data_IF_137164294282
#
_entry.id   IF_137164294282
#
_cell.length_a   1.000
_cell.length_b   1.000
_cell.length_c   1.000
_cell.angle_alpha   90.00
_cell.angle_beta   90.00
_cell.angle_gamma   90.00
#
_symmetry.space_group_name_H-M   'P 1'
#
loop_
_entity.id
_entity.type
_entity.pdbx_description
1 polymer ?
#
# COMPACT_ATOMS: atom_id res chain seq x y z
N UNK A 1 -47.27 39.93 39.44
CA UNK A 1 -47.48 39.16 38.73
C UNK A 1 -46.45 39.32 38.14
N UNK A 2 -45.10 39.47 38.20
CA UNK A 2 -44.26 40.26 36.91
C UNK A 2 -42.55 39.37 37.66
N UNK A 3 -42.87 38.40 38.85
CA UNK A 3 -41.24 38.14 39.06
C UNK A 3 -41.08 36.55 38.77
N UNK A 4 -42.66 35.67 38.00
CA UNK A 4 -42.01 34.54 38.31
C UNK A 4 -42.01 34.07 36.60
N UNK A 5 -41.91 34.97 35.66
CA UNK A 5 -42.43 34.83 34.38
C UNK A 5 -40.69 34.64 33.77
N UNK A 6 -39.72 34.94 34.38
CA UNK A 6 -38.36 34.91 34.23
C UNK A 6 -37.65 33.45 33.99
N UNK A 7 -38.19 32.91 35.61
CA UNK A 7 -37.93 32.21 35.64
C UNK A 7 -37.60 30.75 35.26
N UNK A 8 -39.15 30.20 34.50
CA UNK A 8 -39.34 29.73 33.52
C UNK A 8 -38.28 29.41 32.07
N UNK A 9 -37.66 30.68 31.81
CA UNK A 9 -37.21 30.93 30.62
C UNK A 9 -35.71 30.79 30.78
N UNK A 10 -35.39 30.84 31.87
CA UNK A 10 -33.85 30.27 32.25
C UNK A 10 -33.96 29.14 32.42
N UNK A 11 -34.92 28.29 32.91
CA UNK A 11 -35.04 26.85 33.12
C UNK A 11 -34.81 26.43 31.69
N UNK A 12 -35.98 26.59 30.50
CA UNK A 12 -36.05 26.22 29.40
C UNK A 12 -34.68 26.37 28.91
N UNK A 13 -33.50 27.25 28.75
CA UNK A 13 -32.65 27.46 27.85
C UNK A 13 -31.51 26.78 28.93
N UNK A 14 -31.30 25.93 29.72
CA UNK A 14 -30.62 25.31 30.46
C UNK A 14 -30.91 24.19 29.93
N UNK A 15 -31.72 23.10 29.69
CA UNK A 15 -32.14 22.57 29.10
C UNK A 15 -31.97 22.25 27.83
N UNK A 16 -32.33 23.14 26.75
CA UNK A 16 -31.81 23.59 25.60
C UNK A 16 -30.40 23.18 25.64
N UNK A 17 -29.76 23.81 26.06
CA UNK A 17 -28.26 24.15 26.37
C UNK A 17 -27.72 22.23 26.76
N UNK A 18 -28.43 21.89 28.10
CA UNK A 18 -27.67 20.31 28.16
C UNK A 18 -28.48 19.45 26.80
N UNK A 19 -29.23 19.59 26.05
CA UNK A 19 -29.89 18.46 25.07
C UNK A 19 -28.67 18.61 23.75
N UNK A 20 -27.75 19.41 24.15
CA UNK A 20 -26.58 19.15 23.04
C UNK A 20 -25.59 18.31 23.82
N UNK A 21 -26.23 17.21 24.09
CA UNK A 21 -25.48 15.64 23.96
C UNK A 21 -25.04 15.53 22.85
N UNK A 22 -23.56 16.10 22.15
CA UNK A 22 -22.68 16.01 20.73
C UNK A 22 -23.56 14.54 20.38
N UNK A 23 -24.57 14.72 19.74
CA UNK A 23 -24.49 13.71 18.57
C UNK A 23 -22.98 13.63 18.16
N UNK A 24 -21.82 13.50 18.56
CA UNK A 24 -20.27 13.43 17.37
C UNK A 24 -21.41 12.30 16.63
N UNK A 25 -21.93 12.10 15.22
CA UNK A 25 -22.27 11.12 14.60
C UNK A 25 -20.76 10.89 14.24
N UNK A 26 -20.58 9.88 14.77
CA UNK A 26 -19.53 8.87 14.70
C UNK A 26 -19.65 9.09 13.41
N UNK A 27 -18.24 9.73 12.78
CA UNK A 27 -18.30 9.96 11.02
C UNK A 27 -17.81 8.71 10.74
N UNK A 28 -18.31 7.53 10.23
CA UNK A 28 -18.04 6.35 10.38
C UNK A 28 -16.78 6.20 9.56
N UNK A 29 -15.89 5.72 9.43
CA UNK A 29 -14.56 5.78 9.09
C UNK A 29 -14.45 5.64 7.32
N UNK A 30 -14.04 5.97 6.64
CA UNK A 30 -13.94 6.15 5.30
C UNK A 30 -13.74 4.86 4.60
N UNK A 31 -12.37 4.09 5.14
CA UNK A 31 -12.46 2.61 4.70
C UNK A 31 -12.50 2.04 6.16
N UNK A 32 -13.22 0.75 5.88
CA UNK A 32 -13.51 0.16 7.23
C UNK A 32 -12.14 -1.04 7.02
N UNK A 33 -11.15 -1.69 6.29
CA UNK A 33 -10.54 -2.10 6.09
C UNK A 33 -9.38 -2.22 4.82
N UNK A 34 -8.00 -2.45 5.31
CA UNK A 34 -7.23 -2.90 3.98
C UNK A 34 -6.89 -4.30 3.91
N UNK A 35 -7.07 -5.34 2.57
CA UNK A 35 -6.39 -6.43 2.82
C UNK A 35 -5.47 -6.21 1.90
N UNK A 36 -4.30 -6.48 1.86
CA UNK A 36 -3.52 -6.44 1.05
C UNK A 36 -2.39 -7.13 0.12
N UNK A 37 -2.39 -7.29 -0.98
CA UNK A 37 -1.39 -8.23 -1.20
C UNK A 37 -0.25 -8.14 -2.34
N UNK A 38 0.91 -9.26 -2.31
CA UNK A 38 1.66 -8.08 -2.82
C UNK A 38 2.94 -8.80 -2.64
N UNK A 39 4.18 -8.38 -3.11
CA UNK A 39 5.45 -8.32 -2.41
C UNK A 39 6.36 -7.88 -1.05
N UNK A 40 7.54 -7.62 -1.04
CA UNK A 40 8.00 -7.23 -0.29
C UNK A 40 8.19 -5.52 -0.60
N UNK A 41 7.36 -5.09 -1.43
CA UNK A 41 7.22 -3.35 -0.89
C UNK A 41 6.26 -3.34 0.27
N UNK A 42 5.53 -4.14 -0.34
CA UNK A 42 3.97 -3.91 0.81
C UNK A 42 4.10 -5.88 1.91
N UNK A 43 5.13 -6.12 1.89
CA UNK A 43 5.30 -7.03 2.93
C UNK A 43 5.87 -6.88 4.64
N UNK A 44 4.39 -7.06 5.32
CA UNK A 44 4.67 -6.96 6.59
C UNK A 44 5.39 -7.46 7.59
N UNK A 45 6.08 -8.56 7.04
CA UNK A 45 6.68 -9.51 7.73
C UNK A 45 6.55 -10.94 7.85
N UNK A 46 5.90 -11.27 6.71
CA UNK A 46 5.39 -12.67 6.51
C UNK A 46 6.32 -13.40 6.14
N UNK A 47 7.33 -12.89 5.46
CA UNK A 47 8.37 -14.25 5.43
C UNK A 47 9.31 -14.57 6.29
N UNK A 48 9.05 -14.06 7.96
CA UNK A 48 9.40 -13.99 9.19
C UNK A 48 8.79 -15.53 10.20
N UNK A 49 7.72 -15.82 9.13
CA UNK A 49 7.22 -16.88 9.44
C UNK A 49 7.08 -18.42 8.58
N UNK A 50 7.83 -18.07 7.65
CA UNK A 50 7.85 -19.25 6.38
C UNK A 50 9.17 -20.24 7.04
N UNK A 51 8.65 -21.43 6.50
CA UNK A 51 9.64 -22.63 7.69
C UNK A 51 11.16 -22.36 6.63
N UNK A 52 10.84 -22.13 5.17
CA UNK A 52 12.51 -22.39 4.63
C UNK A 52 12.39 -20.24 4.02
N UNK A 53 12.68 -19.44 4.49
CA UNK A 53 12.96 -17.93 4.30
C UNK A 53 13.45 -17.64 3.15
N UNK A 54 13.59 -17.67 1.79
CA UNK A 54 14.61 -16.84 1.05
C UNK A 54 14.93 -15.77 1.24
N UNK A 55 13.78 -14.96 1.49
CA UNK A 55 14.32 -12.95 1.70
C UNK A 55 13.58 -12.83 3.49
N UNK A 56 14.66 -12.29 3.76
CA UNK A 56 14.35 -11.73 5.35
C UNK A 56 14.80 -10.23 5.94
N UNK A 57 13.85 -9.43 6.28
CA UNK A 57 14.16 -8.36 7.11
C UNK A 57 13.88 -8.24 8.54
N UNK A 58 13.85 -9.21 9.06
CA UNK A 58 13.66 -8.95 10.32
C UNK A 58 14.93 -9.47 11.65
N UNK A 59 15.98 -8.78 10.82
CA UNK A 59 16.94 -8.86 11.60
C UNK A 59 17.60 -6.89 11.15
N UNK A 60 18.79 -6.57 12.79
CA UNK A 60 19.10 -5.20 12.23
C UNK A 60 19.88 -5.40 10.82
N UNK A 61 20.05 -3.85 10.39
CA UNK A 61 18.70 -2.66 10.88
C UNK A 61 17.41 -2.14 10.48
N UNK A 62 16.87 -3.14 9.94
CA UNK A 62 15.27 -3.10 9.57
C UNK A 62 14.94 -2.78 10.24
N UNK A 63 13.77 -1.62 10.25
CA UNK A 63 13.06 -1.39 11.04
C UNK A 63 13.52 -0.14 12.19
N UNK A 64 14.57 0.30 11.53
CA UNK A 64 15.55 1.28 13.19
C UNK A 64 14.28 2.53 13.06
N UNK A 65 14.06 3.53 11.90
CA UNK A 65 13.66 4.80 12.29
C UNK A 65 12.25 4.73 13.15
N UNK A 66 11.25 4.11 12.79
CA UNK A 66 9.68 4.08 13.01
C UNK A 66 9.19 2.94 14.06
N UNK A 67 10.00 1.75 13.73
CA UNK A 67 9.57 0.43 14.61
C UNK A 67 10.76 0.37 15.95
N UNK A 68 11.91 1.39 15.55
CA UNK A 68 12.91 0.81 16.90
C UNK A 68 13.32 -0.86 16.84
N UNK A 69 13.16 -1.64 16.07
CA UNK A 69 13.29 -2.99 15.71
C UNK A 69 12.82 -3.58 14.45
N UNK A 70 13.71 -4.78 14.52
CA UNK A 70 13.15 -5.78 13.31
C UNK A 70 11.46 -5.88 12.68
N UNK A 71 11.19 -5.40 11.92
CA UNK A 71 9.70 -6.49 12.03
C UNK A 71 9.52 -7.35 10.61
N UNK A 72 10.47 -7.14 9.93
CA UNK A 72 10.31 -7.96 8.75
C UNK A 72 9.88 -7.39 7.40
N UNK A 73 9.57 -6.22 7.88
CA UNK A 73 9.68 -5.12 6.47
C UNK A 73 10.51 -4.57 5.88
N UNK A 74 10.86 -4.53 4.48
CA UNK A 74 11.98 -4.39 3.66
C UNK A 74 12.00 -2.66 3.40
N UNK A 75 12.58 -2.20 4.91
CA UNK A 75 13.12 -0.85 4.67
C UNK A 75 13.45 -0.37 6.46
N UNK A 76 14.12 0.70 6.51
CA UNK A 76 14.38 1.02 7.66
C UNK A 76 13.21 1.46 8.69
N UNK A 77 12.18 1.28 8.16
CA UNK A 77 10.39 1.66 8.85
C UNK A 77 9.29 1.20 7.84
N UNK A 78 8.85 2.43 8.06
CA UNK A 78 7.00 1.80 7.78
C UNK A 78 7.33 1.58 5.91
N UNK A 79 6.22 0.73 5.53
CA UNK A 79 5.66 0.95 4.01
C UNK A 79 4.77 1.71 3.42
N UNK A 80 4.01 1.93 2.51
CA UNK A 80 3.36 2.45 2.05
C UNK A 80 2.12 1.70 2.23
N UNK A 81 1.91 0.88 2.95
CA UNK A 81 0.84 0.21 3.34
C UNK A 81 0.26 0.75 5.22
N UNK A 82 1.89 0.80 5.45
CA UNK A 82 1.64 1.06 7.41
C UNK A 82 1.32 2.64 7.06
N UNK A 83 1.69 3.42 6.20
CA UNK A 83 1.18 5.04 5.97
C UNK A 83 -0.30 4.75 5.27
N UNK A 84 -0.98 4.26 4.17
CA UNK A 84 -1.99 4.14 4.28
C UNK A 84 -2.62 3.97 5.28
N UNK A 85 -2.82 2.40 6.11
CA UNK A 85 -3.37 1.94 7.17
C UNK A 85 -3.41 3.24 8.39
N UNK A 86 -2.26 4.07 8.70
CA UNK A 86 -2.60 5.23 9.49
C UNK A 86 -3.20 6.63 8.66
N UNK A 87 -3.15 6.68 7.60
CA UNK A 87 -4.00 7.70 6.69
C UNK A 87 -5.65 7.42 7.24
N UNK A 88 -5.91 6.55 7.38
CA UNK A 88 -7.29 5.80 7.42
C UNK A 88 -7.68 5.61 8.32
N UNK A 89 -6.43 5.45 9.66
CA UNK A 89 -6.96 5.62 11.11
C UNK A 89 -7.63 4.10 11.30
N UNK A 90 -6.73 3.19 10.58
CA UNK A 90 -6.52 1.92 11.18
C UNK A 90 -5.24 1.32 11.72
N UNK A 91 -5.69 0.05 11.89
CA UNK A 91 -3.70 -0.58 12.94
C UNK A 91 -3.55 -0.35 11.61
N UNK A 92 -1.75 -0.63 12.16
CA UNK A 92 -1.36 -1.13 11.13
C UNK A 92 -1.29 -2.38 10.87
N UNK A 93 -1.17 -3.07 9.84
CA UNK A 93 -1.86 -4.45 9.02
C UNK A 93 -0.74 -5.49 9.60
N UNK A 94 -1.20 -6.89 10.43
CA UNK A 94 -0.34 -7.75 10.54
C UNK A 94 -0.33 -8.48 9.19
N UNK A 95 1.07 -9.46 9.50
CA UNK A 95 0.90 -10.45 8.40
C UNK A 95 -0.30 -11.72 8.83
N UNK A 96 -0.87 -12.26 7.55
CA UNK A 96 -1.74 -13.58 7.68
C UNK A 96 -1.01 -14.65 8.73
N UNK A 97 0.36 -14.75 8.34
CA UNK A 97 1.03 -15.42 9.37
C UNK A 97 1.22 -15.51 11.03
N UNK A 98 1.27 -14.54 10.63
CA UNK A 98 1.21 -13.85 12.68
C UNK A 98 0.82 -15.23 13.82
N UNK A 99 1.59 -15.59 14.54
CA UNK A 99 1.15 -16.39 15.27
C UNK A 99 0.01 -16.04 16.53
N UNK A 100 -1.07 -16.48 16.85
CA UNK A 100 -2.25 -16.20 17.32
C UNK A 100 -3.18 -15.40 16.98
N UNK A 101 -3.12 -14.42 16.03
CA UNK A 101 -3.83 -13.62 14.95
C UNK A 101 -4.96 -14.33 14.62
N UNK A 102 -6.34 -13.63 15.13
CA UNK A 102 -7.70 -14.02 15.20
C UNK A 102 -8.33 -13.11 14.86
N UNK A 103 -8.09 -11.57 14.73
CA UNK A 103 -8.80 -10.07 14.81
C UNK A 103 -8.92 -9.97 13.57
N UNK A 104 -9.65 -9.83 12.45
CA UNK A 104 -9.13 -9.73 10.88
C UNK A 104 -10.11 -8.21 10.91
N UNK A 105 -11.21 -7.93 11.57
CA UNK A 105 -11.77 -6.64 11.37
C UNK A 105 -11.09 -4.93 10.76
N UNK A 106 -9.67 -4.84 10.82
CA UNK A 106 -9.30 -3.65 10.09
C UNK A 106 -8.55 -4.28 9.47
N UNK A 107 -8.54 -5.39 8.56
CA UNK A 107 -7.66 -6.10 7.39
C UNK A 107 -6.45 -6.99 7.80
N UNK A 108 -5.78 -7.39 6.67
CA UNK A 108 -4.74 -8.21 6.87
C UNK A 108 -3.91 -8.10 5.70
N UNK A 109 -2.72 -7.90 5.88
CA UNK A 109 -1.34 -8.27 5.07
C UNK A 109 -1.38 -9.86 4.89
N UNK A 110 -1.06 -9.98 3.66
CA UNK A 110 -0.99 -11.17 2.69
C UNK A 110 0.37 -11.37 1.84
N UNK A 111 1.10 -10.28 2.02
CA UNK A 111 1.91 -9.84 0.84
C UNK A 111 3.09 -10.59 1.40
N UNK A 112 3.99 -11.33 0.15
CA UNK A 112 5.12 -12.26 0.90
C UNK A 112 6.47 -12.01 -0.09
N UNK A 113 7.41 -10.88 0.76
CA UNK A 113 8.58 -10.77 0.04
C UNK A 113 9.27 -12.18 -1.14
N UNK A 114 9.59 -11.23 -2.45
CA UNK A 114 9.80 -12.16 -3.56
C UNK A 114 8.92 -12.50 -4.32
N UNK A 115 7.77 -12.75 -3.62
CA UNK A 115 6.68 -12.78 -5.07
C UNK A 115 6.40 -11.82 -5.92
N UNK A 116 5.58 -13.11 -6.88
CA UNK A 116 5.18 -11.99 -7.99
C UNK A 116 3.78 -12.57 -8.72
N UNK A 117 3.57 -12.09 -9.77
CA UNK A 117 2.43 -12.40 -10.09
C UNK A 117 1.89 -13.69 -10.98
N UNK A 118 2.86 -14.17 -10.82
CA UNK A 118 3.27 -15.85 -12.01
C UNK A 118 3.56 -16.10 -10.24
N UNK A 119 2.62 -17.64 -10.15
CA UNK A 119 2.94 -18.68 -8.99
C UNK A 119 4.18 -19.26 -9.02
N UNK A 120 4.90 -19.29 -10.51
CA UNK A 120 6.25 -19.46 -10.81
C UNK A 120 7.22 -18.77 -9.86
N UNK A 121 7.56 -17.45 -10.09
CA UNK A 121 8.33 -16.54 -9.42
C UNK A 121 8.53 -16.61 -7.73
N UNK A 122 9.91 -17.15 -8.36
CA UNK A 122 9.86 -17.93 -6.47
C UNK A 122 9.42 -19.13 -6.13
N UNK A 123 8.78 -20.07 -6.72
CA UNK A 123 8.12 -21.09 -6.13
C UNK A 123 8.66 -21.59 -5.30
N UNK A 124 7.92 -22.01 -4.07
CA UNK A 124 8.44 -23.05 -2.94
C UNK A 124 9.33 -21.72 -2.03
N UNK A 125 9.84 -21.09 -2.23
CA UNK A 125 10.27 -19.96 -1.19
C UNK A 125 9.45 -18.84 -0.73
N UNK A 126 8.23 -18.30 -1.43
CA UNK A 126 7.44 -17.35 -0.77
C UNK A 126 5.66 -17.83 -0.69
N UNK A 127 4.97 -17.28 -0.36
CA UNK A 127 3.54 -16.96 -0.56
C UNK A 127 3.38 -16.58 -1.99
N UNK A 128 2.68 -17.60 -2.54
CA UNK A 128 2.60 -17.04 -4.20
C UNK A 128 1.07 -16.37 -3.99
N UNK A 129 0.76 -15.37 -5.17
CA UNK A 129 -0.02 -14.71 -5.24
C UNK A 129 -1.35 -15.39 -5.20
N UNK A 130 -2.11 -16.38 -5.47
CA UNK A 130 -3.15 -17.45 -5.30
C UNK A 130 -2.74 -18.16 -3.80
N UNK A 131 -1.57 -18.47 -3.69
CA UNK A 131 -1.94 -18.56 -1.81
C UNK A 131 -2.60 -17.67 -1.05
N UNK A 132 -1.94 -16.26 -1.41
CA UNK A 132 -2.39 -14.70 -0.40
C UNK A 132 -3.69 -14.66 -0.84
N UNK A 133 -4.03 -15.09 -1.89
CA UNK A 133 -5.93 -15.12 -2.35
C UNK A 133 -6.33 -16.41 -1.60
N UNK A 134 -5.99 -17.41 -1.17
CA UNK A 134 -6.59 -18.71 -0.16
C UNK A 134 -6.52 -17.80 1.14
N UNK A 135 -5.17 -17.59 1.21
CA UNK A 135 -5.45 -16.95 2.79
C UNK A 135 -6.64 -15.81 3.22
N UNK A 136 -6.69 -15.06 1.84
CA UNK A 136 -8.11 -14.01 2.34
C UNK A 136 -9.44 -15.05 2.24
N UNK A 137 -9.42 -15.99 1.82
CA UNK A 137 -10.74 -16.76 1.73
C UNK A 137 -10.68 -17.41 3.21
N UNK A 138 -9.88 -18.07 3.50
CA UNK A 138 -9.94 -18.31 5.10
C UNK A 138 -10.11 -17.15 5.85
N UNK A 139 -9.81 -15.99 5.80
CA UNK A 139 -9.50 -14.69 6.73
C UNK A 139 -11.39 -14.21 6.58
N UNK A 140 -11.73 -14.38 5.67
CA UNK A 140 -13.46 -14.18 5.22
C UNK A 140 -14.09 -15.12 6.12
N UNK A 141 -14.08 -16.46 5.99
CA UNK A 141 -14.90 -17.41 6.19
C UNK A 141 -14.78 -17.02 7.55
N UNK A 142 -13.16 -16.74 8.65
CA UNK A 142 -13.43 -16.06 9.76
C UNK A 142 -13.93 -15.24 10.13
N UNK A 143 -14.46 -14.27 9.74
CA UNK A 143 -14.70 -13.30 9.87
C UNK A 143 -16.35 -13.60 9.45
N UNK A 144 -16.87 -14.47 8.23
CA UNK A 144 -18.27 -14.72 8.09
C UNK A 144 -18.92 -15.52 9.77
N UNK A 145 -17.53 -16.69 10.25
CA UNK A 145 -18.47 -17.32 11.14
C UNK A 145 -18.26 -16.45 12.61
N UNK A 146 -17.82 -15.09 13.17
CA UNK A 146 -17.78 -14.23 13.78
C UNK A 146 -18.80 -13.02 14.23
N UNK A 147 -19.16 -12.60 12.71
CA UNK A 147 -20.39 -11.59 12.30
C UNK A 147 -20.85 -11.92 12.03
N UNK A 148 -21.34 -13.01 11.46
CA UNK A 148 -22.05 -13.22 10.42
C UNK A 148 -21.99 -12.44 9.23
N UNK A 149 -22.45 -13.25 7.81
CA UNK A 149 -22.30 -13.15 6.30
C UNK A 149 -22.85 -11.80 5.90
N UNK A 150 -24.07 -11.12 6.94
CA UNK A 150 -24.41 -9.77 6.48
C UNK A 150 -23.60 -8.38 7.01
N UNK A 151 -22.69 -8.46 8.41
CA UNK A 151 -21.85 -7.65 8.44
C UNK A 151 -20.60 -8.10 7.46
N UNK A 152 -20.24 -9.40 7.48
CA UNK A 152 -19.22 -9.74 6.54
C UNK A 152 -19.26 -8.41 5.08
N UNK A 153 -20.47 -8.54 4.71
CA UNK A 153 -20.55 -8.04 3.16
C UNK A 153 -20.88 -6.47 3.12
N UNK A 154 -21.28 -5.69 4.28
CA UNK A 154 -21.14 -4.45 4.15
C UNK A 154 -19.68 -4.20 4.92
N UNK A 155 -18.80 -5.01 5.29
CA UNK A 155 -17.43 -4.25 6.10
C UNK A 155 -16.99 -4.85 4.71
N UNK A 156 -16.46 -5.45 3.61
CA UNK A 156 -16.00 -5.97 2.60
C UNK A 156 -16.54 -4.74 1.67
N UNK A 157 -17.82 -4.06 1.43
CA UNK A 157 -18.22 -3.18 0.12
C UNK A 157 -17.66 -2.04 0.91
N UNK A 158 -16.63 -1.52 2.33
CA UNK A 158 -15.95 -0.80 2.54
C UNK A 158 -14.61 -0.83 2.73
N UNK A 159 -14.06 -1.94 2.13
CA UNK A 159 -12.58 -1.83 2.42
C UNK A 159 -11.94 -1.60 1.03
N UNK A 160 -10.53 -1.36 1.56
CA UNK A 160 -9.91 -1.80 0.14
C UNK A 160 -8.91 -2.72 0.29
N UNK A 161 -8.59 -2.94 -1.42
CA UNK A 161 -8.04 -4.35 -1.66
C UNK A 161 -6.45 -4.03 -2.32
N UNK A 162 -5.85 -4.21 -1.98
CA UNK A 162 -4.42 -2.85 -2.08
C UNK A 162 -3.38 -4.27 -3.19
N UNK A 163 -3.27 -4.12 -4.15
CA UNK A 163 -2.17 -5.43 -5.07
C UNK A 163 -0.97 -4.71 -5.64
N UNK A 164 0.08 -5.21 -5.08
CA UNK A 164 1.43 -4.23 -5.22
C UNK A 164 2.51 -5.65 -5.44
N UNK A 165 2.30 -6.00 -6.73
CA UNK A 165 3.32 -7.35 -7.42
C UNK A 165 3.54 -6.82 -8.78
N UNK A 166 4.87 -7.69 -8.83
CA UNK A 166 5.14 -7.62 -10.45
C UNK A 166 6.59 -7.32 -10.53
N UNK A 167 6.78 -6.63 -9.91
CA UNK A 167 8.69 -6.49 -10.30
C UNK A 167 9.41 -7.96 -10.03
N UNK A 168 9.44 -8.75 -8.88
CA UNK A 168 9.95 -10.07 -9.04
C UNK A 168 9.83 -10.90 -10.83
N UNK A 169 8.45 -10.98 -10.92
CA UNK A 169 8.20 -11.45 -12.01
C UNK A 169 9.35 -11.07 -13.39
N UNK A 170 9.81 -10.27 -13.81
CA UNK A 170 10.87 -8.81 -14.13
C UNK A 170 12.12 -9.65 -14.06
N UNK A 171 12.24 -9.57 -12.73
CA UNK A 171 13.57 -9.65 -12.36
C UNK A 171 14.07 -11.53 -12.38
N UNK A 172 13.22 -12.04 -12.07
CA UNK A 172 13.36 -13.78 -11.90
C UNK A 172 12.62 -14.93 -12.91
N UNK A 173 11.69 -14.25 -13.65
CA UNK A 173 10.74 -15.05 -14.50
C UNK A 173 11.25 -14.47 -16.41
N UNK A 174 10.99 -13.19 -16.37
CA UNK A 174 11.69 -13.01 -17.63
C UNK A 174 12.75 -13.40 -18.32
N UNK A 175 12.47 -14.37 -19.47
CA UNK A 175 14.10 -14.45 -20.21
C UNK A 175 13.73 -13.98 -21.82
N UNK A 176 14.82 -13.41 -21.96
CA UNK A 176 14.43 -12.70 -23.32
C UNK A 176 14.49 -13.37 -24.64
N UNK A 177 15.54 -14.89 -24.08
CA UNK A 177 15.04 -15.94 -25.25
C UNK A 177 14.36 -16.81 -25.31
N UNK A 178 13.14 -16.62 -24.53
CA UNK A 178 11.94 -17.82 -24.51
C UNK A 178 10.59 -16.98 -24.93
N UNK A 179 10.59 -15.55 -24.78
CA UNK A 179 9.56 -14.47 -24.63
C UNK A 179 9.88 -13.13 -25.03
N UNK A 180 8.77 -12.48 -25.48
CA UNK A 180 9.13 -11.07 -25.90
C UNK A 180 8.60 -10.48 -24.81
N UNK A 181 8.78 -9.10 -24.66
CA UNK A 181 8.59 -8.08 -23.28
C UNK A 181 7.13 -7.64 -23.12
N UNK A 182 6.19 -7.90 -24.62
CA UNK A 182 4.94 -7.52 -24.73
C UNK A 182 4.26 -8.77 -24.55
N UNK A 183 4.47 -10.25 -24.83
CA UNK A 183 3.97 -11.57 -24.52
C UNK A 183 4.19 -12.03 -23.12
N UNK A 184 5.22 -11.59 -22.51
CA UNK A 184 5.61 -11.99 -20.94
C UNK A 184 4.73 -11.04 -20.37
N UNK A 185 4.76 -9.62 -20.30
CA UNK A 185 3.56 -8.74 -20.09
C UNK A 185 1.97 -8.78 -20.08
N UNK A 186 1.46 -9.27 -21.20
CA UNK A 186 0.48 -9.75 -21.46
C UNK A 186 0.16 -10.87 -20.10
N UNK A 187 0.71 -11.86 -20.03
CA UNK A 187 1.00 -13.07 -18.98
C UNK A 187 0.26 -12.22 -17.67
N UNK A 188 1.76 -11.28 -17.09
CA UNK A 188 1.38 -10.84 -16.08
C UNK A 188 -0.38 -10.15 -15.90
N UNK A 189 -0.40 -9.11 -16.90
CA UNK A 189 -1.50 -8.51 -16.62
C UNK A 189 -2.96 -10.01 -17.10
N UNK A 190 -2.96 -11.22 -17.36
CA UNK A 190 -3.95 -12.18 -17.71
C UNK A 190 -3.80 -13.01 -15.96
N UNK A 191 -2.56 -13.08 -15.45
CA UNK A 191 -2.65 -13.46 -13.78
C UNK A 191 -3.51 -12.32 -13.26
N UNK A 192 -2.99 -11.36 -13.10
CA UNK A 192 -3.60 -10.27 -12.33
C UNK A 192 -4.87 -9.98 -12.78
N UNK A 193 -5.58 -10.56 -13.91
CA UNK A 193 -6.69 -10.40 -14.11
C UNK A 193 -7.70 -11.52 -13.50
N UNK A 194 -6.98 -12.46 -12.83
CA UNK A 194 -7.60 -14.09 -12.42
C UNK A 194 -7.45 -13.89 -11.02
N UNK A 195 -6.82 -13.28 -10.15
CA UNK A 195 -6.26 -12.50 -9.26
C UNK A 195 -7.43 -11.74 -8.79
N UNK A 196 -7.56 -10.57 -9.75
CA UNK A 196 -8.99 -9.76 -9.04
C UNK A 196 -10.32 -10.62 -9.48
N UNK A 197 -10.67 -11.48 -10.35
CA UNK A 197 -11.34 -11.73 -10.49
C UNK A 197 -12.45 -13.04 -9.25
N UNK A 198 -10.82 -13.58 -8.97
CA UNK A 198 -10.75 -14.88 -7.76
C UNK A 198 -11.49 -13.71 -6.30
N UNK A 199 -10.69 -12.37 -5.95
CA UNK A 199 -11.03 -11.27 -4.63
C UNK A 199 -12.85 -11.13 -5.08
N UNK A 200 -13.23 -10.62 -6.11
CA UNK A 200 -14.33 -10.15 -6.76
C UNK A 200 -15.55 -10.90 -6.27
N UNK A 201 -15.15 -12.42 -6.84
CA UNK A 201 -16.08 -13.21 -6.11
C UNK A 201 -15.97 -13.61 -4.69
N UNK A 202 -14.91 -13.04 -4.03
CA UNK A 202 -15.39 -13.22 -2.52
C UNK A 202 -15.44 -11.57 -2.12
N UNK A 203 -16.18 -11.22 -2.76
CA UNK A 203 -16.63 -9.50 -2.74
C UNK A 203 -15.77 -8.71 -2.60
N UNK A 204 -15.00 -8.58 -3.00
CA UNK A 204 -14.11 -7.65 -3.23
C UNK A 204 -14.25 -6.50 -4.07
N UNK A 205 -14.38 -5.58 -3.82
CA UNK A 205 -14.99 -4.13 -4.65
C UNK A 205 -14.53 -2.92 -4.66
N UNK A 206 -13.08 -2.62 -3.74
CA UNK A 206 -12.45 -1.59 -3.98
C UNK A 206 -11.03 -1.48 -4.27
N UNK A 207 -10.93 -1.97 -5.69
CA UNK A 207 -9.34 -2.00 -5.91
C UNK A 207 -8.23 -1.02 -6.01
N UNK A 208 -7.01 -1.27 -5.38
CA UNK A 208 -6.08 -0.05 -5.96
C UNK A 208 -4.51 -1.10 -6.67
N UNK A 209 -4.29 -1.08 -7.64
CA UNK A 209 -3.57 -1.30 -8.25
C UNK A 209 -2.18 -0.85 -8.39
N UNK A 210 -1.26 -0.89 -7.98
CA UNK A 210 0.15 -0.36 -7.51
C UNK A 210 0.89 -1.05 -9.45
N UNK A 211 1.00 -0.30 -9.66
CA UNK A 211 2.03 0.15 -11.07
C UNK A 211 3.46 -0.29 -10.67
N UNK A 212 4.29 -0.85 -11.45
CA UNK A 212 5.77 -1.01 -11.28
C UNK A 212 6.47 0.40 -11.19
N UNK A 213 7.58 0.19 -10.19
CA UNK A 213 8.86 1.36 -10.48
C UNK A 213 9.89 1.64 -11.38
N UNK A 214 10.60 2.11 -11.94
CA UNK A 214 11.62 2.43 -12.27
C UNK A 214 12.79 1.32 -12.29
N UNK A 215 12.32 0.06 -12.56
CA UNK A 215 13.10 -0.99 -12.37
C UNK A 215 14.25 -1.27 -12.30
N UNK A 216 14.98 -0.62 -13.49
CA UNK A 216 16.25 -0.57 -13.95
C UNK A 216 16.98 0.33 -12.85
N UNK A 217 16.48 1.18 -11.93
CA UNK A 217 17.13 2.87 -11.45
C UNK A 217 17.68 1.97 -9.70
N UNK A 218 17.18 1.04 -9.36
CA UNK A 218 17.40 0.52 -8.17
C UNK A 218 18.87 0.79 -7.80
N UNK A 219 19.51 0.37 -6.74
CA UNK A 219 20.84 0.08 -6.41
C UNK A 219 21.54 -0.91 -7.20
N UNK A 220 20.62 -2.30 -7.04
CA UNK A 220 21.53 -3.19 -7.45
C UNK A 220 21.72 -3.82 -8.90
N UNK A 221 20.59 -2.49 -9.78
CA UNK A 221 20.38 -2.28 -11.17
C UNK A 221 21.56 -1.39 -12.52
N UNK A 222 21.90 -0.18 -11.03
CA UNK A 222 23.48 0.81 -11.54
C UNK A 222 24.59 0.21 -11.31
N UNK A 223 24.91 -0.95 -10.56
CA UNK A 223 25.99 -1.36 -10.18
C UNK A 223 27.18 -1.11 -11.36
N UNK A 224 27.27 -1.45 -12.46
CA UNK A 224 28.18 -1.85 -13.39
C UNK A 224 28.14 -0.21 -14.10
N UNK A 225 27.32 0.45 -14.43
CA UNK A 225 27.39 1.47 -15.52
C UNK A 225 27.22 2.64 -14.46
N UNK A 226 26.64 2.82 -13.36
CA UNK A 226 26.45 4.12 -13.02
C UNK A 226 24.45 4.58 -13.62
N UNK A 227 24.29 3.75 -14.27
CA UNK A 227 23.19 4.28 -15.36
C UNK A 227 21.93 2.92 -15.24
N UNK A 228 21.05 3.23 -15.19
CA UNK A 228 19.33 2.76 -15.07
C UNK A 228 19.72 1.75 -16.62
N UNK A 229 19.25 0.77 -16.15
CA UNK A 229 18.87 -0.73 -16.68
C UNK A 229 17.80 -0.47 -17.59
N UNK A 230 17.64 0.22 -18.82
CA UNK A 230 16.76 0.66 -19.19
C UNK A 230 16.37 -0.47 -20.09
N UNK A 231 16.81 -1.38 -20.62
CA UNK A 231 15.60 -2.76 -21.06
C UNK A 231 14.87 -3.09 -19.35
N UNK A 232 15.16 -3.31 -18.70
CA UNK A 232 14.23 -3.55 -17.55
C UNK A 232 13.37 -2.39 -16.97
N UNK A 233 13.18 -1.48 -17.32
CA UNK A 233 12.78 -0.24 -17.50
C UNK A 233 11.35 0.06 -18.46
N UNK A 234 11.98 -0.50 -20.07
CA UNK A 234 11.13 -0.02 -20.72
C UNK A 234 9.99 -1.65 -20.57
N UNK A 235 10.33 -2.79 -20.06
CA UNK A 235 9.65 -3.54 -19.68
C UNK A 235 8.84 -3.14 -18.71
N UNK A 236 8.85 -2.14 -17.65
CA UNK A 236 7.68 -1.65 -16.40
C UNK A 236 7.21 -0.95 -17.16
N UNK A 237 7.92 0.27 -17.84
CA UNK A 237 6.78 0.82 -18.59
C UNK A 237 5.31 0.29 -19.68
N UNK A 238 6.15 -0.78 -20.07
CA UNK A 238 5.09 -1.27 -21.32
C UNK A 238 4.13 -2.04 -20.44
N UNK A 239 4.38 -2.94 -19.00
CA UNK A 239 3.68 -3.17 -18.16
C UNK A 239 2.38 -2.22 -17.73
N UNK A 240 3.15 -0.90 -17.10
CA UNK A 240 2.48 0.58 -16.65
C UNK A 240 1.38 0.82 -17.37
N UNK A 241 1.62 0.80 -18.89
CA UNK A 241 0.60 0.72 -20.12
C UNK A 241 -0.43 0.51 -20.05
N UNK A 242 -0.45 -1.12 -19.83
CA UNK A 242 -1.23 -1.86 -20.37
C UNK A 242 -1.88 -1.95 -19.12
N UNK A 243 -1.31 -1.85 -17.54
CA UNK A 243 -2.33 -1.83 -16.45
C UNK A 243 -3.30 -0.70 -16.40
N UNK A 244 -2.80 0.32 -16.99
CA UNK A 244 -3.54 1.39 -17.14
C UNK A 244 -4.79 1.41 -18.24
N UNK A 245 -4.56 0.59 -19.35
CA UNK A 245 -5.46 0.26 -20.36
C UNK A 245 -6.24 -1.02 -19.53
N UNK A 246 -6.10 -1.68 -18.99
CA UNK A 246 -6.44 -3.01 -18.15
C UNK A 246 -7.73 -2.51 -17.21
N UNK A 247 -7.41 -1.50 -16.43
CA UNK A 247 -8.01 -0.71 -15.58
C UNK A 247 -9.47 -0.41 -15.80
N UNK A 248 -9.87 0.01 -17.30
CA UNK A 248 -11.27 0.40 -17.83
C UNK A 248 -11.68 -1.21 -18.13
N UNK A 249 -10.98 -2.14 -18.47
CA UNK A 249 -11.70 -3.38 -19.38
C UNK A 249 -12.21 -4.15 -17.90
N UNK A 250 -11.11 -3.98 -16.72
CA UNK A 250 -11.59 -4.99 -15.87
C UNK A 250 -12.51 -4.51 -15.19
N UNK A 251 -12.47 -3.27 -14.67
CA UNK A 251 -13.68 -2.26 -14.17
C UNK A 251 -15.18 -2.44 -14.63
N UNK A 252 -15.41 -2.70 -16.04
CA UNK A 252 -16.28 -3.39 -17.05
C UNK A 252 -16.86 -4.70 -16.62
N UNK A 253 -15.63 -5.41 -16.60
CA UNK A 253 -16.03 -6.72 -15.87
C UNK A 253 -16.71 -7.21 -15.08
N UNK A 254 -15.75 -6.39 -13.98
CA UNK A 254 -15.97 -6.51 -12.64
C UNK A 254 -17.75 -5.68 -12.09
N UNK A 255 -18.08 -6.16 -12.16
CA UNK A 255 -19.41 -4.64 -11.81
C UNK A 255 -19.78 -4.74 -11.01
N UNK A 256 -20.04 -3.27 -10.66
CA UNK A 256 -19.55 -2.73 -9.45
C UNK A 256 -18.67 -2.71 -7.79
N UNK A 257 -17.30 -3.11 -9.15
CA UNK A 257 -16.08 -2.83 -8.54
C UNK A 257 -15.40 -1.12 -8.83
N UNK A 258 -14.58 -0.35 -8.47
CA UNK A 258 -13.89 0.56 -8.54
C UNK A 258 -12.39 -0.17 -8.10
N UNK A 259 -11.72 0.27 -9.33
CA UNK A 259 -10.30 -0.09 -9.59
C UNK A 259 -9.73 1.29 -9.78
N UNK A 260 -8.23 1.39 -9.14
CA UNK A 260 -7.59 3.03 -9.12
C UNK A 260 -6.00 2.10 -9.67
N UNK A 261 -5.13 3.05 -10.47
CA UNK A 261 -4.28 2.37 -10.53
C UNK A 261 -3.31 3.57 -9.82
N UNK A 262 -2.33 3.16 -8.86
CA UNK A 262 -1.28 4.09 -8.21
C UNK A 262 0.02 4.25 -9.08
N UNK A 263 0.38 4.94 -9.56
CA UNK A 263 1.34 5.63 -10.72
C UNK A 263 2.71 5.72 -9.64
N UNK A 264 3.18 4.50 -9.14
CA UNK A 264 4.63 4.59 -8.36
C UNK A 264 5.80 4.89 -9.91
N UNK A 265 5.53 4.76 -10.41
CA UNK A 265 7.00 4.54 -11.43
C UNK A 265 7.73 6.43 -12.00
N UNK A 266 6.50 6.46 -11.77
CA UNK A 266 7.03 7.99 -12.50
C UNK A 266 7.08 9.22 -11.24
N UNK A 267 6.81 9.01 -9.96
CA UNK A 267 7.01 9.48 -8.92
C UNK A 267 7.96 8.47 -8.23
N UNK A 268 8.64 7.65 -8.34
CA UNK A 268 9.95 7.08 -7.26
C UNK A 268 11.28 7.94 -8.35
N UNK A 269 11.05 7.75 -9.81
CA UNK A 269 11.59 8.11 -11.03
C UNK A 269 12.53 9.42 -10.73
N UNK A 270 11.00 10.31 -10.54
CA UNK A 270 11.44 11.68 -9.80
C UNK A 270 12.07 11.95 -8.81
N UNK A 271 11.61 10.97 -7.67
CA UNK A 271 12.83 11.52 -6.49
C UNK A 271 14.29 10.98 -6.70
N UNK A 272 14.16 9.54 -7.54
CA UNK A 272 15.51 9.11 -8.35
C UNK A 272 16.59 10.57 -8.52
N UNK A 273 16.22 11.13 -9.63
CA UNK A 273 16.59 12.18 -10.76
C UNK A 273 16.30 13.73 -10.30
N UNK A 274 15.58 13.93 -9.56
CA UNK A 274 14.85 15.33 -9.60
C UNK A 274 14.82 15.44 -7.24
N UNK A 275 15.35 14.47 -6.97
CA UNK A 275 14.77 14.21 -5.11
C UNK A 275 15.00 15.54 -4.50
N UNK A 276 15.85 16.57 -4.75
CA UNK A 276 16.49 17.75 -4.17
C UNK A 276 15.34 18.51 -3.08
N UNK A 277 14.33 18.38 -4.46
CA UNK A 277 13.11 19.21 -4.02
C UNK A 277 12.10 18.57 -3.01
N UNK A 278 12.86 17.40 -2.18
CA UNK A 278 12.02 16.75 -1.01
C UNK A 278 13.38 16.56 -0.14
N UNK A 279 14.01 16.93 -0.32
CA UNK A 279 15.70 16.68 0.39
C UNK A 279 16.43 15.57 0.00
N UNK A 280 16.37 14.79 -1.11
CA UNK A 280 16.78 13.48 -1.35
C UNK A 280 17.98 14.03 -2.31
N UNK A 281 19.19 13.61 -2.01
CA UNK A 281 20.18 13.80 -2.35
C UNK A 281 21.38 12.44 -2.77
N UNK A 282 20.93 11.46 -2.10
CA UNK A 282 21.32 9.88 -2.59
C UNK A 282 20.47 9.77 -3.46
N UNK A 283 19.90 9.92 -4.86
CA UNK A 283 19.19 8.90 -5.94
C UNK A 283 18.88 7.62 -6.00
N UNK A 284 20.63 7.22 -6.07
CA UNK A 284 20.97 5.93 -6.71
C UNK A 284 22.06 5.27 -5.58
N UNK A 285 22.13 5.84 -4.80
CA UNK A 285 23.08 5.40 -3.66
C UNK A 285 21.82 4.76 -2.70
N UNK A 286 22.23 3.07 -1.89
CA UNK A 286 21.45 2.69 -1.02
C UNK A 286 21.76 3.39 0.28
N UNK A 287 21.11 3.66 1.48
CA UNK A 287 21.87 3.91 2.79
C UNK A 287 22.58 2.30 3.56
N UNK A 288 21.75 1.40 3.00
CA UNK A 288 22.25 0.17 3.97
C UNK A 288 23.02 -0.85 2.49
N UNK A 289 24.19 -1.23 2.63
CA UNK A 289 24.56 -1.82 1.62
C UNK A 289 26.63 -1.79 1.57
N UNK A 290 26.95 -2.54 0.53
CA UNK A 290 28.12 -2.87 0.21
C UNK A 290 28.64 -2.55 -1.19
N UNK A 291 29.85 -2.45 -1.88
CA UNK A 291 30.17 -2.27 -2.99
C UNK A 291 29.12 -1.21 -3.71
N UNK A 292 29.72 -0.72 -4.91
CA UNK A 292 29.34 0.48 -5.77
C UNK A 292 27.66 0.58 -5.47
N UNK A 293 27.51 1.81 -5.36
CA UNK A 293 26.10 2.09 -4.83
C UNK A 293 25.29 1.66 -3.83
N UNK A 294 26.01 0.84 -3.43
CA UNK A 294 25.72 0.20 -1.83
C UNK A 294 24.80 -0.95 -2.28
N UNK A 295 24.45 -1.41 -3.57
CA UNK A 295 23.57 -2.24 -4.47
C UNK A 295 23.99 -3.68 -4.53
N UNK A 296 25.57 -4.24 -3.92
CA UNK A 296 26.24 -5.41 -4.06
C UNK A 296 25.36 -6.54 -3.60
N UNK A 297 25.10 -7.23 -4.18
CA UNK A 297 23.92 -8.82 -4.05
C UNK A 297 25.04 -9.53 -2.98
N UNK A 298 26.57 -9.53 -2.83
CA UNK A 298 26.84 -10.18 -1.62
C UNK A 298 27.20 -9.67 -0.47
N UNK A 299 26.71 -8.21 -0.53
CA UNK A 299 27.03 -7.66 0.34
C UNK A 299 25.96 -6.22 1.15
N UNK A 300 24.63 -6.99 1.33
CA UNK A 300 23.26 -6.90 1.39
C UNK A 300 23.41 -6.56 2.78
N UNK A 301 22.93 -5.04 3.09
CA UNK A 301 22.14 -5.21 4.45
C UNK A 301 22.14 -6.09 5.75
N UNK A 302 22.87 -6.04 6.34
CA UNK A 302 22.47 -7.39 7.35
C UNK A 302 23.77 -8.69 7.10
N UNK A 303 24.43 -8.65 5.91
CA UNK A 303 25.57 -9.76 5.27
C UNK A 303 26.33 -9.40 6.18
N UNK A 304 27.13 -10.69 6.64
CA UNK A 304 28.12 -10.55 7.79
C UNK A 304 29.11 -11.97 7.30
N UNK A 305 30.16 -12.11 7.07
CA UNK A 305 31.47 -12.79 7.31
C UNK A 305 31.57 -13.99 8.15
N UNK A 306 31.81 -15.32 7.73
CA UNK A 306 32.24 -16.38 8.74
C UNK A 306 32.42 -16.20 10.34
N UNK A 307 33.49 -14.56 10.74
CA UNK A 307 34.12 -14.30 11.34
C UNK A 307 32.74 -13.41 12.46
N UNK A 308 31.81 -13.02 11.59
CA UNK A 308 30.78 -12.09 11.95
C UNK A 308 30.94 -10.60 11.88
N UNK A 309 32.18 -10.06 10.96
CA UNK A 309 31.69 -9.01 10.76
C UNK A 309 31.10 -8.27 9.34
N UNK A 310 30.70 -7.57 10.06
CA UNK A 310 29.65 -7.09 8.38
C UNK A 310 30.33 -6.74 7.19
N UNK A 311 29.92 -7.29 6.17
CA UNK A 311 30.53 -6.93 5.05
C UNK A 311 29.50 -5.90 4.27
N UNK A 312 28.41 -4.94 5.15
CA UNK A 312 27.67 -4.14 4.39
C UNK A 312 28.13 -2.67 5.18
N UNK A 313 27.63 -1.38 4.86
CA UNK A 313 27.39 -0.34 5.13
C UNK A 313 26.45 0.57 5.42
N UNK A 314 25.99 1.35 6.70
CA UNK A 314 24.89 1.66 6.51
C UNK A 314 25.54 3.46 6.56
N UNK A 315 24.52 4.28 5.89
CA UNK A 315 24.60 5.71 6.38
C UNK A 315 24.64 6.10 7.78
N UNK A 316 24.52 7.24 8.01
CA UNK A 316 24.36 8.14 9.38
C UNK A 316 22.87 7.82 9.43
N UNK A 317 22.26 8.11 10.76
CA UNK A 317 21.06 8.54 11.26
C UNK A 317 20.42 9.92 10.34
N UNK A 318 21.63 10.82 10.65
CA UNK A 318 21.61 12.47 10.61
C UNK A 318 21.37 12.45 8.78
N UNK A 319 22.12 11.21 8.25
CA UNK A 319 21.72 11.39 6.49
C UNK A 319 20.77 10.54 5.88
N UNK A 320 20.22 9.66 6.57
CA UNK A 320 19.09 8.49 6.11
C UNK A 320 18.20 9.38 5.41
N UNK A 321 17.38 10.94 5.82
CA UNK A 321 16.72 11.46 4.91
C UNK A 321 16.82 12.12 3.45
N UNK A 322 17.82 11.89 3.29
CA UNK A 322 18.58 11.96 2.20
C UNK A 322 18.81 10.98 0.72
N UNK A 323 18.37 10.03 1.68
CA UNK A 323 18.55 8.87 0.67
C UNK A 323 16.73 7.68 0.23
N UNK A 324 16.94 7.93 -1.14
CA UNK A 324 15.56 7.43 -1.83
C UNK A 324 15.37 5.73 -1.33
N UNK A 325 16.95 4.91 -1.43
CA UNK A 325 16.79 3.88 -1.25
C UNK A 325 17.54 3.47 0.36
N UNK A 326 16.83 2.15 0.64
CA UNK A 326 16.82 1.62 1.88
C UNK A 326 18.38 0.65 1.69
N UNK A 327 17.68 -0.28 1.25
CA UNK A 327 18.76 -1.13 0.51
C UNK A 327 19.02 -1.17 -0.97
N UNK A 328 19.55 -2.60 -1.72
CA UNK A 328 19.81 -2.45 -2.66
C UNK A 328 18.17 -2.58 -3.97
N UNK A 329 17.49 -2.76 -3.25
CA UNK A 329 15.90 -3.08 -3.82
C UNK A 329 14.90 -1.72 -3.48
N UNK A 330 15.08 -1.28 -2.10
CA UNK A 330 13.89 -1.00 -1.26
C UNK A 330 13.90 0.25 -0.73
N UNK A 331 13.10 1.47 -0.74
CA UNK A 331 13.19 2.67 -0.53
C UNK A 331 12.82 2.91 0.92
N UNK A 332 13.22 3.73 1.04
CA UNK A 332 13.42 4.19 2.74
C UNK A 332 12.04 4.47 3.15
N UNK A 333 12.08 4.69 4.56
CA UNK A 333 10.34 4.94 5.03
C UNK A 333 10.29 6.15 4.44
N UNK A 334 11.17 7.35 4.76
CA UNK A 334 10.80 8.70 4.16
C UNK A 334 10.54 8.51 2.53
N UNK A 335 11.12 8.11 1.58
CA UNK A 335 10.45 7.87 0.59
C UNK A 335 9.48 6.95 0.35
N UNK A 336 8.84 5.91 0.58
CA UNK A 336 7.91 5.82 1.21
C UNK A 336 7.04 6.52 1.35
N UNK A 337 6.96 7.47 2.36
CA UNK A 337 6.42 8.55 2.92
C UNK A 337 5.60 9.17 2.11
N UNK A 338 6.60 9.86 0.95
CA UNK A 338 6.79 10.89 -0.01
C UNK A 338 5.88 9.54 -1.27
N UNK A 339 5.81 9.01 -1.15
CA UNK A 339 5.26 8.21 -2.66
C UNK A 339 3.67 8.00 -2.11
N UNK A 340 3.74 7.68 -0.57
CA UNK A 340 2.55 7.80 -0.30
C UNK A 340 1.72 9.19 -0.31
N UNK A 341 2.27 9.66 -0.20
CA UNK A 341 1.61 11.43 0.43
C UNK A 341 1.32 11.98 -1.22
N UNK A 342 2.35 11.72 -2.48
CA UNK A 342 1.90 12.03 -3.72
C UNK A 342 0.75 11.26 -3.88
N UNK A 343 1.28 10.19 -3.85
CA UNK A 343 -0.88 9.41 -4.09
C UNK A 343 -1.65 9.66 -3.85
N UNK A 344 -2.09 9.78 -2.40
CA UNK A 344 -2.64 10.46 -1.63
C UNK A 344 -3.38 12.05 -2.43
N UNK A 345 -2.63 12.84 -2.26
CA UNK A 345 -2.83 14.06 -3.20
C UNK A 345 -3.42 14.19 -3.86
N UNK A 346 -2.96 12.84 -4.67
CA UNK A 346 -3.41 12.80 -6.39
C UNK A 346 -4.71 11.99 -6.28
N UNK A 347 -5.06 11.30 -5.41
CA UNK A 347 -5.88 10.35 -5.25
C UNK A 347 -7.58 10.98 -4.47
N UNK A 348 -7.26 12.26 -3.25
CA UNK A 348 -8.12 13.07 -2.68
C UNK A 348 -8.14 14.00 -3.92
N UNK A 349 -7.56 14.39 -4.89
CA UNK A 349 -8.39 15.37 -5.84
C UNK A 349 -8.91 14.70 -6.62
N UNK A 350 -8.59 13.47 -7.21
CA UNK A 350 -9.32 12.96 -8.18
C UNK A 350 -10.94 12.83 -7.41
N UNK A 351 -10.60 12.08 -6.28
CA UNK A 351 -12.14 12.01 -5.54
C UNK A 351 -12.80 13.09 -5.38
N UNK A 352 -12.48 14.51 -5.11
CA UNK A 352 -12.52 15.51 -5.04
C UNK A 352 -13.49 15.82 -6.22
N UNK A 353 -12.93 15.48 -7.49
CA UNK A 353 -13.08 16.74 -8.76
C UNK A 353 -14.05 15.61 -9.25
N UNK A 354 -14.06 14.04 -9.18
CA UNK A 354 -15.15 13.64 -9.98
C UNK A 354 -16.69 14.04 -8.37
N UNK A 355 -16.18 14.03 -7.23
CA UNK A 355 -17.52 14.55 -6.17
C UNK A 355 -18.18 16.10 -7.18
N UNK A 356 -17.06 17.06 -7.46
CA UNK A 356 -17.63 18.12 -7.72
C UNK A 356 -18.57 18.15 -9.03
N UNK A 357 -18.04 17.31 -9.87
CA UNK A 357 -18.56 17.23 -11.39
C UNK A 357 -20.04 16.34 -11.20
N UNK A 358 -20.43 15.76 -10.32
CA UNK A 358 -21.78 14.76 -10.22
C UNK A 358 -23.20 16.16 -10.53
N UNK A 359 -23.61 15.94 -11.29
CA UNK A 359 -25.16 16.65 -11.00
C UNK A 359 -25.64 16.34 -9.74
N UNK A 360 -26.21 17.72 -8.94
CA UNK A 360 -26.65 17.96 -7.92
C UNK A 360 -28.24 16.94 -7.18
N UNK A 361 -28.43 16.07 -8.34
CA UNK A 361 -29.89 15.30 -7.98
C UNK A 361 -29.48 13.95 -8.18
N UNK A 362 -28.17 13.59 -7.56
CA UNK A 362 -28.21 12.18 -7.57
C UNK A 362 -27.61 11.75 -6.48
N UNK A 363 -28.18 12.18 -5.28
CA UNK A 363 -28.33 11.31 -3.92
C UNK A 363 -28.72 9.86 -3.71
N UNK A 364 -29.14 9.17 -5.07
CA UNK A 364 -29.13 7.89 -5.37
C UNK A 364 -28.02 7.03 -5.93
N UNK A 365 -26.79 8.08 -6.46
CA UNK A 365 -25.58 7.59 -6.69
C UNK A 365 -24.66 7.50 -6.08
N UNK A 366 -24.85 8.25 -4.78
CA UNK A 366 -23.96 8.52 -3.68
C UNK A 366 -24.25 6.82 -2.49
N UNK A 367 -25.45 6.20 -2.63
CA UNK A 367 -25.31 5.30 -1.71
C UNK A 367 -24.67 3.97 -2.66
N UNK A 368 -24.20 4.22 -3.81
CA UNK A 368 -24.18 2.53 -4.46
C UNK A 368 -22.56 3.14 -4.27
N UNK A 369 -22.11 3.65 -4.64
CA UNK A 369 -20.31 3.89 -4.50
C UNK A 369 -19.48 3.72 -2.88
N UNK A 370 -20.33 4.37 -1.82
CA UNK A 370 -20.04 4.73 -0.41
C UNK A 370 -21.66 4.47 -0.04
N UNK A 371 -22.05 3.08 0.55
CA UNK A 371 -22.92 3.02 1.08
C UNK A 371 -22.96 3.66 2.55
N UNK A 372 -23.50 4.67 2.51
CA UNK A 372 -23.13 5.71 3.70
C UNK A 372 -24.82 6.55 3.65
N UNK A 373 -26.07 5.44 4.60
CA UNK A 373 -26.98 6.41 4.75
C UNK A 373 -27.06 7.78 4.77
N UNK A 374 -28.24 8.28 4.74
CA UNK A 374 -28.45 10.01 4.02
C UNK A 374 -27.70 10.84 5.41
N UNK A 375 -26.01 11.20 5.02
CA UNK A 375 -25.48 12.23 6.16
C UNK A 375 -24.65 12.88 5.32
N UNK A 376 -25.28 13.93 4.77
CA UNK A 376 -24.78 15.34 4.36
C UNK A 376 -23.41 15.89 4.45
N UNK A 377 -22.53 14.96 5.36
CA UNK A 377 -20.91 15.06 6.04
C UNK A 377 -19.92 14.38 5.64
N UNK A 378 -20.07 13.29 4.37
CA UNK A 378 -19.46 12.69 3.78
C UNK A 378 -18.41 13.39 3.05
N UNK A 379 -18.58 14.79 2.78
CA UNK A 379 -17.94 15.93 1.87
C UNK A 379 -17.10 16.33 2.78
N UNK A 380 -17.52 16.89 3.74
CA UNK A 380 -16.47 17.82 4.62
C UNK A 380 -15.48 16.78 5.51
N UNK A 381 -15.90 15.42 5.43
CA UNK A 381 -14.95 14.32 5.95
C UNK A 381 -13.35 14.20 4.95
N UNK A 382 -14.09 14.22 3.60
CA UNK A 382 -12.61 13.98 2.89
C UNK A 382 -11.91 15.16 2.53
N UNK A 383 -12.69 16.46 2.38
CA UNK A 383 -12.23 17.81 2.41
C UNK A 383 -11.01 17.60 3.62
N UNK A 384 -11.58 17.55 4.88
CA UNK A 384 -11.05 17.85 6.37
C UNK A 384 -9.72 16.86 6.42
N UNK A 385 -9.90 15.59 5.72
CA UNK A 385 -8.41 14.64 5.68
C UNK A 385 -7.56 15.11 4.92
N UNK A 386 -8.04 15.45 3.35
CA UNK A 386 -7.14 15.82 2.16
C UNK A 386 -6.84 17.05 2.68
N UNK A 387 -7.54 18.00 3.19
CA UNK A 387 -6.65 19.12 3.64
C UNK A 387 -5.99 19.57 5.00
N UNK A 388 -6.13 18.83 5.85
CA UNK A 388 -5.23 18.38 7.19
C UNK A 388 -4.08 18.06 6.77
N UNK A 389 -3.86 16.35 5.95
CA UNK A 389 -2.79 15.87 4.90
C UNK A 389 -2.05 16.81 4.09
N UNK A 390 -2.41 17.84 3.30
CA UNK A 390 -2.00 18.71 2.98
C UNK A 390 -1.22 19.68 3.42
N UNK A 391 -1.82 20.34 4.87
CA UNK A 391 -0.71 21.09 5.23
C UNK A 391 0.10 20.57 6.74
N UNK A 392 0.35 18.90 6.67
CA UNK A 392 1.24 18.49 7.74
C UNK A 392 1.76 17.63 6.59
N UNK A 393 2.10 17.88 5.42
CA UNK A 393 3.35 17.40 4.72
C UNK A 393 4.65 18.35 4.70
N UNK A 394 5.77 17.65 4.88
CA UNK A 394 7.13 18.62 5.39
C UNK A 394 7.51 19.29 4.09
#
# INVERSE_FOLDING_TARGET
MRKHSEALSVFALVIICTCHRALVCSAQPLVKAIFNFGDSTTDTGTNSYLPNPAFLANFTPYGQTYFNRPTGRFSDGRLVIDILAAFFKLPLLLPYLTPNFTYYDNGVNFASAGSGLLDSTKAGMVVNIREQVQQFVKVKESLVSTHGSLSVKLSMARSLFTISSGSNDIYYSYFPNQTSPETFTDTMINELEKTLTALHAEGANKFVLVGLSPLGCVPSQVLASGECNESLNQIARLYNKKLSAFQLRITIKLLGSIVVVANVYDTLDGLIKNGEIFGFTQGSNACCGGGPFRGAVGNQCGFQDSAGNDLFTKCTDEELDHYVFWDFFHPTDRAYQTLAALFLFVFCYHVQTQINAMPVSTETRWNLLWDSSPITTSSSACRMLCNRSVKNLP
#
